data_IF_849864621136
#
_entry.id   IF_849864621136
#
_cell.length_a   1.000
_cell.length_b   1.000
_cell.length_c   1.000
_cell.angle_alpha   90.00
_cell.angle_beta   90.00
_cell.angle_gamma   90.00
#
_symmetry.space_group_name_H-M   'P 1'
#
loop_
_entity.id
_entity.type
_entity.pdbx_description
1 polymer ?
#
# COMPACT_ATOMS: atom_id res chain seq x y z
N UNK A 1 -16.20 -1.19 -19.01
CA UNK A 1 -14.85 -1.54 -18.67
C UNK A 1 -14.74 -1.52 -17.18
N UNK A 2 -13.81 -2.72 -16.46
CA UNK A 2 -13.34 -2.52 -15.10
C UNK A 2 -11.69 -1.84 -15.15
N UNK A 3 -11.51 -0.22 -14.85
CA UNK A 3 -10.94 0.24 -14.68
C UNK A 3 -9.91 -0.34 -13.93
N UNK A 4 -8.75 -0.35 -14.04
CA UNK A 4 -7.44 -1.22 -13.10
C UNK A 4 -7.47 0.21 -11.94
N UNK A 5 -7.90 -0.31 -10.67
CA UNK A 5 -8.04 0.54 -9.69
C UNK A 5 -6.30 1.13 -9.55
N UNK A 6 -5.22 0.66 -9.58
CA UNK A 6 -4.06 1.19 -9.73
C UNK A 6 -3.04 1.11 -11.31
N UNK A 7 -2.77 2.23 -11.40
CA UNK A 7 -2.30 2.51 -12.72
C UNK A 7 -0.40 1.96 -12.81
N UNK A 8 -0.44 0.67 -12.87
CA UNK A 8 0.90 -0.11 -12.62
C UNK A 8 1.98 0.61 -13.17
N UNK A 9 2.11 1.41 -14.22
CA UNK A 9 3.06 1.85 -15.00
C UNK A 9 3.65 3.04 -14.66
N UNK A 10 2.90 3.92 -14.51
CA UNK A 10 2.64 5.24 -13.42
C UNK A 10 3.37 5.33 -12.37
N UNK A 11 2.79 3.94 -11.37
CA UNK A 11 2.97 3.74 -10.00
C UNK A 11 4.66 3.40 -9.75
N UNK A 12 5.25 2.37 -10.85
CA UNK A 12 6.56 1.66 -11.46
C UNK A 12 7.69 2.77 -11.60
N UNK A 13 6.99 4.05 -12.89
CA UNK A 13 7.79 5.12 -12.63
C UNK A 13 7.87 5.98 -11.63
N UNK A 14 6.97 6.32 -10.87
CA UNK A 14 7.30 6.80 -9.68
C UNK A 14 8.22 6.32 -8.41
N UNK A 15 8.11 4.90 -8.67
CA UNK A 15 9.20 4.12 -7.35
C UNK A 15 10.55 4.20 -8.09
N UNK A 16 10.33 4.12 -9.21
CA UNK A 16 11.91 3.95 -9.61
C UNK A 16 12.67 5.34 -9.56
N UNK A 17 11.58 6.59 -9.75
CA UNK A 17 12.24 7.80 -9.69
C UNK A 17 12.65 7.77 -8.57
N UNK A 18 12.08 7.94 -6.92
CA UNK A 18 12.10 7.84 -5.91
C UNK A 18 13.26 6.80 -5.45
N UNK A 19 13.45 5.52 -6.00
CA UNK A 19 14.52 5.20 -5.12
C UNK A 19 15.61 5.42 -6.54
N UNK A 20 15.84 5.81 -7.14
CA UNK A 20 16.95 6.53 -8.11
C UNK A 20 18.15 6.57 -7.69
N UNK A 21 18.06 7.20 -6.02
CA UNK A 21 19.64 7.79 -5.49
C UNK A 21 19.76 6.82 -4.85
N UNK A 22 19.13 5.90 -4.38
CA UNK A 22 19.26 4.09 -3.87
C UNK A 22 20.55 3.30 -4.95
N UNK A 23 20.27 3.51 -5.86
CA UNK A 23 21.43 3.03 -6.65
C UNK A 23 22.45 3.73 -7.23
N UNK A 24 22.68 4.63 -7.01
CA UNK A 24 23.95 6.03 -6.98
C UNK A 24 25.20 4.82 -6.76
N UNK A 25 25.44 4.24 -6.02
CA UNK A 25 26.49 3.32 -5.80
C UNK A 25 25.93 1.65 -6.46
N UNK A 26 27.18 0.93 -7.15
CA UNK A 26 26.76 -0.34 -7.48
C UNK A 26 27.52 -1.03 -5.95
N UNK A 27 27.83 -0.70 -5.26
CA UNK A 27 28.07 -1.06 -4.28
C UNK A 27 26.91 -1.05 -2.30
N UNK A 28 25.61 0.03 -3.19
CA UNK A 28 24.78 0.01 -2.02
C UNK A 28 24.19 -0.92 -1.48
N UNK A 29 23.57 -1.24 -0.55
CA UNK A 29 22.54 -2.19 -0.08
C UNK A 29 21.85 -1.31 1.13
N UNK A 30 21.02 -0.56 0.12
CA UNK A 30 19.84 0.03 0.80
C UNK A 30 19.03 -0.05 1.46
N UNK A 31 18.78 -0.17 2.82
CA UNK A 31 17.70 -0.93 3.29
C UNK A 31 16.15 -0.66 3.10
N UNK A 32 15.64 -0.99 2.22
CA UNK A 32 14.03 -1.14 1.54
C UNK A 32 13.17 -2.00 2.53
N UNK A 33 13.51 -2.53 3.43
CA UNK A 33 12.38 -3.28 4.37
C UNK A 33 11.14 -2.92 4.72
N UNK A 34 11.31 -1.85 5.13
CA UNK A 34 9.91 -1.13 5.56
C UNK A 34 9.23 -0.68 4.33
N UNK A 35 9.79 -0.18 3.12
CA UNK A 35 8.98 0.22 2.17
C UNK A 35 7.66 -0.88 1.35
N UNK A 36 8.30 -2.25 1.21
CA UNK A 36 7.24 -3.33 0.87
C UNK A 36 6.08 -3.29 2.04
N UNK A 37 5.93 -3.08 3.31
CA UNK A 37 4.87 -2.91 4.25
C UNK A 37 3.75 -1.54 4.26
N UNK A 38 4.88 -0.56 3.65
CA UNK A 38 3.94 0.33 3.56
C UNK A 38 3.34 0.91 2.56
N UNK A 39 4.16 0.01 1.30
CA UNK A 39 3.72 0.48 -0.37
C UNK A 39 1.87 -0.39 0.02
N UNK A 40 2.10 -1.77 0.34
CA UNK A 40 1.18 -3.17 0.63
C UNK A 40 -0.02 -1.81 1.31
N UNK A 41 0.57 -1.78 2.08
CA UNK A 41 -0.50 -0.96 3.05
C UNK A 41 -1.37 0.07 2.43
N UNK A 42 -0.96 0.97 1.72
CA UNK A 42 -1.20 1.84 0.66
C UNK A 42 -2.48 1.76 -0.53
N UNK A 43 -1.76 0.54 -0.90
CA UNK A 43 -2.57 -0.15 -2.10
C UNK A 43 -3.91 -0.91 -1.11
N UNK A 44 -4.07 -1.51 -0.37
CA UNK A 44 -4.92 -2.20 0.11
C UNK A 44 -5.87 -1.19 0.38
N UNK A 45 -5.58 -0.19 1.25
CA UNK A 45 -6.83 0.86 1.78
C UNK A 45 -7.50 1.97 0.14
N UNK A 46 -6.28 2.01 -0.86
CA UNK A 46 -7.10 2.50 -2.06
C UNK A 46 -8.36 1.77 -2.61
N UNK A 47 -7.96 0.31 -2.91
CA UNK A 47 -8.52 -0.53 -3.36
C UNK A 47 -9.96 -0.88 -2.19
N UNK A 48 -9.80 -0.83 -1.38
CA UNK A 48 -11.21 -0.94 -0.43
C UNK A 48 -11.66 0.47 -0.53
N UNK A 49 -11.71 1.71 -0.76
CA UNK A 49 -11.85 2.51 -0.79
C UNK A 49 -12.80 2.73 -2.08
N UNK A 50 -12.09 2.60 -3.32
CA UNK A 50 -12.44 2.44 -4.80
C UNK A 50 -13.77 1.55 -4.68
N UNK A 51 -13.66 0.58 -3.66
CA UNK A 51 -14.38 -0.53 -3.26
C UNK A 51 -16.15 0.00 -2.26
N UNK A 52 -15.83 0.99 -2.22
CA UNK A 52 -16.25 1.72 -0.90
C UNK A 52 -16.88 0.92 0.22
N UNK A 53 -15.66 0.50 0.65
CA UNK A 53 -15.53 -0.66 2.09
C UNK A 53 -16.23 -2.12 1.72
N UNK A 54 -16.51 -2.20 0.15
CA UNK A 54 -16.94 -3.80 0.54
C UNK A 54 -15.51 -4.73 0.00
N UNK A 55 -15.13 -5.21 0.92
CA UNK A 55 -14.20 -5.97 0.82
C UNK A 55 -14.05 -7.21 0.37
N UNK A 56 -15.17 -8.24 -0.09
CA UNK A 56 -15.25 -9.19 -0.58
C UNK A 56 -15.05 -8.46 -2.44
N UNK A 57 -15.46 -7.40 -3.02
CA UNK A 57 -14.99 -7.12 -4.38
C UNK A 57 -13.59 -6.27 -4.06
N UNK A 58 -12.76 -5.57 -2.97
CA UNK A 58 -11.72 -5.52 -2.96
C UNK A 58 -10.68 -6.60 -3.16
N UNK A 59 -11.12 -7.59 -2.34
CA UNK A 59 -10.58 -9.34 -1.83
C UNK A 59 -9.90 -9.62 -3.75
N UNK A 60 -10.98 -10.01 -4.39
CA UNK A 60 -11.17 -10.17 -6.04
C UNK A 60 -10.20 -9.19 -6.97
N UNK A 61 -10.41 -8.05 -6.75
CA UNK A 61 -9.58 -7.10 -7.38
C UNK A 61 -7.91 -7.57 -7.13
N UNK A 62 -7.63 -7.67 -5.91
CA UNK A 62 -6.45 -7.87 -5.09
C UNK A 62 -5.61 -9.46 -5.36
N UNK A 63 -6.77 -10.12 -5.56
CA UNK A 63 -6.16 -11.67 -5.91
C UNK A 63 -6.07 -12.31 -4.38
N UNK A 64 -6.33 -11.69 -3.21
CA UNK A 64 -5.99 -11.61 -1.93
C UNK A 64 -7.48 -12.50 -1.05
N UNK A 65 -7.18 -13.89 -0.66
CA UNK A 65 -8.18 -14.30 0.61
C UNK A 65 -8.48 -12.87 1.23
N UNK A 66 -9.73 -12.94 1.16
CA UNK A 66 -10.69 -11.96 1.96
C UNK A 66 -10.46 -11.74 3.68
N UNK A 67 -10.26 -13.01 4.44
CA UNK A 67 -9.47 -12.66 5.75
C UNK A 67 -8.62 -12.30 5.87
N UNK A 68 -7.33 -12.41 5.10
CA UNK A 68 -6.08 -12.17 4.91
C UNK A 68 -6.44 -10.67 5.07
N UNK A 69 -7.35 -9.80 3.60
CA UNK A 69 -7.90 -8.55 3.71
C UNK A 69 -7.92 -7.95 4.95
N UNK A 70 -9.10 -8.76 5.81
CA UNK A 70 -9.45 -8.48 6.89
C UNK A 70 -8.18 -8.37 7.92
N UNK A 71 -7.72 -9.06 8.06
CA UNK A 71 -6.36 -8.82 9.04
C UNK A 71 -5.50 -7.83 8.92
N UNK A 72 -5.09 -7.77 7.92
CA UNK A 72 -4.44 -6.21 6.96
C UNK A 72 -5.27 -5.04 7.36
N UNK A 73 -6.31 -4.76 6.95
CA UNK A 73 -7.25 -3.73 7.22
C UNK A 73 -7.37 -3.06 8.96
N UNK A 74 -7.70 -4.30 9.83
CA UNK A 74 -7.53 -4.12 11.32
C UNK A 74 -6.44 -3.45 11.70
N UNK A 75 -5.11 -3.42 11.16
CA UNK A 75 -3.66 -3.49 11.40
C UNK A 75 -3.82 -1.98 11.28
N UNK A 76 -3.99 -1.77 9.90
CA UNK A 76 -4.11 -0.61 9.37
C UNK A 76 -4.68 0.63 10.08
N UNK A 77 -6.17 0.26 10.15
CA UNK A 77 -6.64 1.02 11.06
C UNK A 77 -6.50 1.30 12.48
N UNK A 78 -5.76 0.81 13.09
CA UNK A 78 -5.01 0.93 14.12
C UNK A 78 -4.12 1.83 14.53
N UNK A 79 -3.38 1.83 13.56
CA UNK A 79 -2.33 2.76 13.37
C UNK A 79 -2.62 3.89 13.02
N UNK A 80 -3.47 4.52 11.86
CA UNK A 80 -4.13 5.45 11.68
C UNK A 80 -4.45 5.94 12.91
N UNK A 81 -5.62 5.34 13.87
CA UNK A 81 -6.27 5.65 15.05
C UNK A 81 -4.96 6.20 16.17
N UNK A 82 -4.04 5.58 16.21
CA UNK A 82 -2.72 5.58 16.89
C UNK A 82 -2.18 7.36 16.59
N UNK A 83 -1.94 6.63 15.20
CA UNK A 83 -1.09 8.78 14.52
C UNK A 83 -1.40 9.62 15.09
N UNK A 84 -3.05 9.77 14.62
CA UNK A 84 -4.10 10.39 14.58
C UNK A 84 -4.15 11.19 16.40
N UNK A 85 -4.29 10.25 17.33
CA UNK A 85 -3.67 10.57 18.82
C UNK A 85 -2.87 11.36 18.96
N UNK A 86 -1.53 10.73 18.18
CA UNK A 86 -0.11 11.72 18.68
C UNK A 86 -0.11 13.13 18.16
N UNK A 87 -0.56 13.37 16.78
CA UNK A 87 -0.81 14.79 16.43
C UNK A 87 -1.55 15.56 16.95
N UNK A 88 -2.90 15.60 18.03
CA UNK A 88 -3.37 15.86 18.42
C UNK A 88 -2.47 16.76 20.10
N UNK A 89 -1.71 16.52 20.12
CA UNK A 89 -0.97 16.84 21.42
C UNK A 89 0.42 17.71 21.27
#
# INVERSE_FOLDING_TARGET
MPCKPIDNKLFLEHLNALLSHTRDSRTATPDVSALLPFVRDVVLEEVVIHCRGNQAKASRILGLNRGTLRTHMSRINKQNVTMAHNDSV
#
